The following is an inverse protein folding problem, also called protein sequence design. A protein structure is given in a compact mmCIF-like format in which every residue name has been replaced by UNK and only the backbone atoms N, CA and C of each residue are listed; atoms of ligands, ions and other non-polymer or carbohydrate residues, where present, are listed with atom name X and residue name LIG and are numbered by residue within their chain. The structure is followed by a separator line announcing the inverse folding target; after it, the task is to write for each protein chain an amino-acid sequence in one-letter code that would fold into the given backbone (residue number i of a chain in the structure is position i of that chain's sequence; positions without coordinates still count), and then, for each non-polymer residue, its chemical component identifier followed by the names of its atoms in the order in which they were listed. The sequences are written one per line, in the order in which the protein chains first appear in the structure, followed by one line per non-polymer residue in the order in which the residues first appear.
data_IF_339291610368
#
_entry.id   IF_339291610368
#
_cell.length_a   1.000
_cell.length_b   1.000
_cell.length_c   1.000
_cell.angle_alpha   90.00
_cell.angle_beta   90.00
_cell.angle_gamma   90.00
#
_symmetry.space_group_name_H-M   'P 1'
#
loop_
_entity.id
_entity.type
_entity.pdbx_description
1 polymer ?
#
# COMPACT_ATOMS: atom_id res chain seq x y z
N UNK A 1 28.43 -13.04 5.22
CA UNK A 1 27.50 -12.18 4.41
C UNK A 1 26.76 -11.12 5.24
N UNK A 2 27.10 -9.97 5.33
CA UNK A 2 26.28 -9.13 6.22
C UNK A 2 25.19 -7.88 5.07
N UNK A 3 24.62 -8.36 5.45
CA UNK A 3 23.05 -7.78 4.90
C UNK A 3 22.82 -6.34 5.42
N UNK A 4 22.42 -4.98 4.33
CA UNK A 4 23.11 -3.88 4.91
C UNK A 4 21.53 -3.57 5.57
N UNK A 5 21.20 -3.54 6.99
CA UNK A 5 19.88 -2.81 7.35
C UNK A 5 18.96 -2.69 6.59
N UNK A 6 19.20 -1.81 5.52
CA UNK A 6 18.11 -1.10 5.09
C UNK A 6 17.96 -1.78 4.14
N UNK A 7 18.44 -3.06 3.44
CA UNK A 7 17.96 -4.13 3.04
C UNK A 7 17.72 -5.03 3.27
N UNK A 8 17.67 -4.98 4.61
CA UNK A 8 16.78 -6.55 5.27
C UNK A 8 15.53 -7.14 4.72
N UNK A 9 15.33 -8.34 4.08
CA UNK A 9 13.81 -8.69 3.21
C UNK A 9 13.39 -8.67 5.04
N UNK A 10 11.69 -8.09 4.81
CA UNK A 10 10.44 -7.79 5.42
C UNK A 10 10.28 -8.82 6.24
N UNK A 11 9.96 -9.57 5.12
CA UNK A 11 9.32 -11.16 5.04
C UNK A 11 10.12 -12.24 5.76
N UNK A 12 11.28 -11.60 5.98
CA UNK A 12 12.52 -12.63 6.57
C UNK A 12 12.50 -13.02 8.17
N UNK A 13 12.32 -14.28 8.36
CA UNK A 13 12.70 -14.30 9.58
C UNK A 13 13.92 -14.71 9.88
N UNK A 14 14.51 -13.84 11.09
CA UNK A 14 16.21 -14.01 11.35
C UNK A 14 16.23 -15.13 11.76
N UNK A 15 17.20 -16.01 11.78
CA UNK A 15 17.72 -17.15 12.20
C UNK A 15 18.74 -17.49 13.07
N UNK A 16 19.85 -16.10 12.88
CA UNK A 16 20.96 -16.10 13.32
C UNK A 16 21.04 -14.88 14.28
N UNK A 17 21.71 -14.89 15.43
CA UNK A 17 21.97 -13.65 16.11
C UNK A 17 22.67 -12.38 15.40
N UNK A 18 23.66 -12.67 14.23
CA UNK A 18 23.76 -11.56 13.28
C UNK A 18 22.47 -11.39 12.46
N UNK A 19 21.38 -11.77 12.09
CA UNK A 19 20.14 -11.89 11.41
C UNK A 19 19.62 -10.74 12.53
N UNK A 20 19.31 -11.43 13.60
CA UNK A 20 18.35 -10.34 14.58
C UNK A 20 18.80 -9.38 14.94
N UNK A 21 20.18 -9.08 15.31
CA UNK A 21 20.94 -7.53 14.59
C UNK A 21 20.19 -7.03 13.88
N UNK A 22 21.03 -7.51 12.51
CA UNK A 22 20.03 -6.75 11.74
C UNK A 22 19.29 -6.26 11.21
N UNK A 23 17.77 -7.62 11.44
CA UNK A 23 16.70 -6.96 11.54
C UNK A 23 15.95 -5.71 12.73
N UNK A 24 16.43 -6.44 13.37
CA UNK A 24 16.27 -5.08 14.83
C UNK A 24 16.85 -3.60 14.25
N UNK A 25 18.02 -3.62 13.53
CA UNK A 25 17.81 -2.19 13.27
C UNK A 25 17.22 -2.23 11.60
N UNK A 26 16.72 -2.75 10.96
CA UNK A 26 16.18 -2.43 9.94
C UNK A 26 14.66 -2.45 10.29
N UNK A 27 14.03 -3.08 11.38
CA UNK A 27 12.85 -2.68 11.79
C UNK A 27 12.79 -0.67 12.62
N UNK A 28 13.41 -0.47 13.36
CA UNK A 28 13.68 1.24 13.77
C UNK A 28 14.49 1.70 12.35
N UNK A 29 14.56 1.48 11.78
CA UNK A 29 15.10 2.32 10.13
C UNK A 29 13.41 2.68 10.00
N UNK A 30 12.71 1.46 9.16
CA UNK A 30 11.28 1.50 8.67
C UNK A 30 10.35 1.96 9.48
N UNK A 31 10.31 2.00 10.64
CA UNK A 31 9.48 2.45 11.85
C UNK A 31 10.06 4.10 12.31
N UNK A 32 10.99 4.72 11.67
CA UNK A 32 11.35 5.70 12.01
C UNK A 32 11.75 6.07 13.32
N UNK A 33 12.48 5.24 14.05
CA UNK A 33 12.80 5.40 15.11
C UNK A 33 14.64 5.46 15.49
N UNK A 34 15.26 6.59 15.44
CA UNK A 34 16.22 6.65 15.19
C UNK A 34 16.88 6.37 16.98
N UNK A 35 15.70 7.01 17.70
CA UNK A 35 16.49 7.05 19.33
C UNK A 35 15.84 5.85 20.07
N UNK A 36 15.64 4.48 19.21
CA UNK A 36 15.43 3.37 20.06
C UNK A 36 17.08 2.87 20.68
N UNK A 37 17.04 2.23 21.69
CA UNK A 37 17.92 1.05 22.04
C UNK A 37 17.61 -0.20 21.70
N UNK A 38 18.62 -0.28 20.59
CA UNK A 38 18.63 -1.50 19.94
C UNK A 38 18.83 -2.64 20.78
N UNK A 39 18.92 -2.49 22.12
CA UNK A 39 19.52 -3.65 22.63
C UNK A 39 18.46 -3.93 23.69
N UNK A 40 17.69 -2.95 24.02
CA UNK A 40 16.19 -3.39 24.70
C UNK A 40 15.02 -3.86 23.74
N UNK A 41 15.09 -3.08 22.26
CA UNK A 41 14.20 -3.67 20.80
C UNK A 41 14.96 -5.88 20.54
N UNK A 42 16.08 -5.52 20.82
CA UNK A 42 16.46 -6.71 20.32
C UNK A 42 15.81 -7.88 21.47
N UNK A 43 16.21 -7.91 22.43
CA UNK A 43 15.71 -8.41 23.88
C UNK A 43 14.47 -8.54 23.88
N UNK A 44 13.42 -7.66 23.47
CA UNK A 44 11.63 -8.02 23.28
C UNK A 44 11.58 -8.81 22.19
N UNK A 45 12.37 -8.54 21.33
CA UNK A 45 11.79 -9.11 19.80
C UNK A 45 12.23 -10.65 19.62
N UNK A 46 13.56 -10.97 20.37
CA UNK A 46 13.51 -12.14 20.51
C UNK A 46 12.73 -13.53 20.29
N UNK A 47 12.29 -13.41 21.35
CA UNK A 47 10.97 -14.61 21.74
C UNK A 47 9.93 -14.45 20.18
N UNK A 48 9.63 -13.48 19.98
CA UNK A 48 9.10 -12.98 18.52
C UNK A 48 9.46 -13.63 16.94
N UNK A 49 11.03 -13.63 17.05
CA UNK A 49 11.70 -14.24 15.82
C UNK A 49 11.60 -15.71 16.25
N UNK A 50 11.99 -16.20 17.16
CA UNK A 50 11.66 -18.04 17.92
C UNK A 50 10.14 -18.03 17.26
N UNK A 51 9.40 -17.27 17.17
CA UNK A 51 8.46 -17.82 16.81
C UNK A 51 7.89 -17.76 15.48
N UNK A 52 8.68 -17.36 14.45
CA UNK A 52 8.35 -17.94 13.19
C UNK A 52 7.86 -15.89 12.82
N UNK A 53 8.51 -14.80 13.41
CA UNK A 53 7.63 -13.47 13.63
C UNK A 53 9.08 -12.72 12.93
N UNK A 54 8.16 -11.91 11.47
CA UNK A 54 9.14 -11.50 10.41
C UNK A 54 9.55 -9.88 10.79
N UNK A 55 9.89 -8.89 10.24
CA UNK A 55 10.03 -7.65 10.73
C UNK A 55 8.57 -7.55 10.04
N UNK A 56 8.02 -7.40 8.69
CA UNK A 56 7.02 -6.92 8.34
C UNK A 56 5.80 -7.54 9.19
N UNK A 57 5.66 -8.64 9.48
CA UNK A 57 5.08 -9.07 10.51
C UNK A 57 4.71 -8.32 11.88
N UNK A 58 6.16 -7.86 12.51
CA UNK A 58 6.24 -7.07 13.73
C UNK A 58 5.41 -5.64 13.18
N UNK A 59 6.12 -5.03 11.73
CA UNK A 59 5.46 -3.83 11.95
C UNK A 59 3.78 -3.55 11.63
N UNK A 60 3.72 -4.86 11.37
CA UNK A 60 2.00 -4.65 11.13
C UNK A 60 1.23 -4.83 12.47
N UNK A 61 1.56 -5.52 13.21
CA UNK A 61 1.00 -5.90 14.77
C UNK A 61 0.98 -4.55 15.36
N UNK A 62 2.49 -3.44 15.18
CA UNK A 62 2.41 -2.50 16.11
C UNK A 62 1.06 -1.46 15.41
N UNK A 63 0.43 -1.47 14.48
CA UNK A 63 -0.25 -0.83 14.04
C UNK A 63 -1.98 -1.82 14.44
N UNK A 64 -1.74 -2.92 13.95
CA UNK A 64 -3.04 -3.79 14.06
C UNK A 64 -2.95 -4.88 15.06
N UNK A 65 -4.25 -5.56 15.49
CA UNK A 65 -4.21 -6.35 16.56
C UNK A 65 -4.93 -7.84 16.24
N UNK A 66 -4.49 -8.68 16.33
CA UNK A 66 -5.21 -9.98 16.26
C UNK A 66 -6.54 -10.16 15.67
N UNK A 67 -7.07 -9.26 15.82
CA UNK A 67 -8.52 -9.53 15.12
C UNK A 67 -9.03 -8.37 13.72
N UNK A 68 -7.67 -7.68 13.70
CA UNK A 68 -7.19 -6.90 12.48
C UNK A 68 -8.02 -5.39 12.62
N UNK A 69 -8.89 -4.95 13.65
CA UNK A 69 -8.67 -4.05 14.22
C UNK A 69 -7.24 -2.75 14.84
N UNK A 70 -7.54 -1.76 14.51
CA UNK A 70 -6.35 -0.97 14.62
C UNK A 70 -6.13 -0.76 16.21
N UNK A 71 -4.65 -0.78 16.52
CA UNK A 71 -4.12 -0.50 17.72
C UNK A 71 -4.18 1.01 18.08
N UNK A 72 -4.29 2.13 17.40
CA UNK A 72 -4.61 3.28 18.06
C UNK A 72 -3.73 4.23 17.14
N UNK A 73 -3.59 4.96 17.84
CA UNK A 73 -2.11 6.36 17.36
C UNK A 73 -0.87 5.91 17.25
N UNK A 74 0.24 5.67 16.00
CA UNK A 74 1.76 5.90 16.26
C UNK A 74 2.29 6.42 17.39
N UNK A 75 3.00 5.87 17.58
CA UNK A 75 3.99 6.48 18.94
C UNK A 75 5.03 7.84 18.23
N UNK A 76 4.26 9.00 19.51
CA UNK A 76 4.53 9.72 19.75
C UNK A 76 6.34 9.84 19.84
N UNK A 77 7.08 11.15 19.97
CA UNK A 77 8.84 11.18 19.91
C UNK A 77 8.48 10.90 21.57
N UNK A 78 7.43 11.53 22.56
CA UNK A 78 7.42 11.50 24.15
C UNK A 78 7.82 10.12 24.70
N UNK A 79 7.30 8.98 23.73
CA UNK A 79 7.78 7.60 24.14
C UNK A 79 8.82 6.99 23.87
N UNK A 80 9.31 5.87 24.89
CA UNK A 80 10.15 5.41 24.88
C UNK A 80 9.83 4.05 23.76
N UNK A 81 10.66 3.80 22.61
CA UNK A 81 10.18 3.21 21.86
C UNK A 81 9.97 1.57 22.20
N UNK A 82 10.84 0.98 22.77
CA UNK A 82 11.38 -0.63 23.46
C UNK A 82 9.83 -0.36 24.46
N UNK A 83 9.12 0.50 25.29
CA UNK A 83 7.85 0.29 26.14
C UNK A 83 6.87 0.41 24.96
N UNK A 84 6.70 0.86 23.84
CA UNK A 84 5.82 1.00 23.04
C UNK A 84 5.46 -0.09 22.20
N UNK A 85 6.77 -0.28 22.02
CA UNK A 85 6.72 -2.13 20.90
C UNK A 85 6.07 -2.65 21.85
N UNK A 86 6.29 -3.28 23.55
CA UNK A 86 5.99 -3.78 24.70
C UNK A 86 4.81 -4.05 24.35
N UNK A 87 4.10 -2.48 24.98
CA UNK A 87 2.33 -2.11 24.29
C UNK A 87 2.11 -2.98 23.74
N UNK A 88 2.54 -2.96 22.60
CA UNK A 88 1.44 -2.64 21.58
C UNK A 88 1.71 -4.82 21.12
N UNK A 89 2.70 -5.06 21.31
CA UNK A 89 2.77 -6.65 21.00
C UNK A 89 2.12 -7.09 22.09
N UNK A 90 1.83 -6.98 23.26
CA UNK A 90 0.96 -7.62 24.61
C UNK A 90 -0.64 -7.78 23.95
N UNK A 91 -0.61 -6.93 22.90
CA UNK A 91 -1.94 -7.51 22.45
C UNK A 91 -2.00 -9.07 21.96
N UNK A 92 -1.23 -9.19 21.27
CA UNK A 92 -0.70 -10.44 20.60
C UNK A 92 -0.15 -11.47 21.18
N UNK A 93 -0.26 -11.54 22.11
CA UNK A 93 0.31 -12.67 23.53
C UNK A 93 -1.46 -12.94 24.35
N UNK A 94 -2.14 -14.24 23.74
CA UNK A 94 -2.99 -14.94 23.92
C UNK A 94 -2.91 -15.38 25.79
N UNK A 95 -4.00 -15.04 25.88
CA UNK A 95 -4.18 -15.43 27.60
C UNK A 95 -2.83 -16.00 28.40
N UNK A 96 -1.82 -15.40 28.43
CA UNK A 96 -0.35 -15.59 29.08
C UNK A 96 0.48 -16.31 28.62
N UNK A 97 0.02 -16.99 27.49
CA UNK A 97 1.11 -18.49 27.04
C UNK A 97 1.38 -18.68 26.09
N UNK A 98 0.71 -18.28 24.76
CA UNK A 98 1.18 -18.60 23.60
C UNK A 98 1.11 -17.69 22.82
N UNK A 99 1.93 -16.97 21.96
CA UNK A 99 2.01 -16.22 21.22
C UNK A 99 0.77 -16.53 19.77
N UNK A 100 0.15 -15.27 19.68
CA UNK A 100 -0.63 -15.09 18.63
C UNK A 100 0.06 -15.90 16.93
N UNK A 101 -0.89 -16.13 15.84
CA UNK A 101 -0.12 -16.42 14.35
C UNK A 101 0.44 -15.04 14.27
N UNK A 102 1.38 -14.73 13.45
CA UNK A 102 1.63 -13.36 12.74
C UNK A 102 0.78 -12.90 11.57
N UNK A 103 0.20 -11.79 11.74
CA UNK A 103 -0.55 -11.25 10.86
C UNK A 103 0.11 -11.65 9.67
N UNK A 104 1.48 -11.59 8.77
CA UNK A 104 2.16 -11.80 7.87
C UNK A 104 3.38 -13.25 8.35
N UNK A 105 2.59 -14.44 7.18
CA UNK A 105 3.84 -15.17 7.94
C UNK A 105 5.54 -15.08 7.17
N UNK A 106 6.26 -15.61 8.02
CA UNK A 106 7.70 -15.04 7.87
C UNK A 106 8.06 -16.39 6.68
N UNK A 107 9.53 -16.01 5.95
CA UNK A 107 9.77 -17.37 5.28
C UNK A 107 11.13 -17.28 5.81
N UNK A 108 12.10 -18.31 4.91
CA UNK A 108 13.55 -18.40 5.32
C UNK A 108 14.24 -17.86 4.67
N UNK A 109 15.90 -17.36 4.71
CA UNK A 109 16.04 -16.20 4.00
C UNK A 109 16.80 -16.67 2.49
N UNK A 110 16.61 -17.95 2.56
CA UNK A 110 17.05 -19.38 1.06
C UNK A 110 15.69 -19.08 0.23
N UNK A 111 14.71 -19.11 0.83
CA UNK A 111 13.45 -19.19 0.24
C UNK A 111 13.02 -17.63 -0.60
N UNK A 112 13.45 -16.74 0.27
CA UNK A 112 13.57 -15.37 -0.24
C UNK A 112 14.59 -14.99 -1.09
N UNK A 113 15.38 -15.65 -1.26
CA UNK A 113 15.96 -15.67 -2.52
C UNK A 113 15.85 -16.18 -3.78
N UNK A 114 15.37 -17.55 -3.79
CA UNK A 114 14.65 -18.57 -4.79
C UNK A 114 13.57 -17.64 -5.50
N UNK A 115 12.79 -16.71 -4.44
CA UNK A 115 11.60 -16.13 -4.84
C UNK A 115 11.90 -14.42 -5.89
N UNK A 116 13.07 -14.07 -4.81
CA UNK A 116 13.74 -12.53 -5.49
C UNK A 116 14.21 -13.04 -6.51
N UNK A 117 15.17 -14.11 -6.91
CA UNK A 117 15.34 -14.72 -8.49
C UNK A 117 14.41 -14.68 -9.18
N UNK A 118 13.23 -15.59 -9.11
CA UNK A 118 12.54 -16.08 -10.11
C UNK A 118 11.71 -14.46 -10.01
N UNK A 119 11.43 -13.83 -9.40
CA UNK A 119 10.49 -12.18 -9.59
C UNK A 119 11.84 -11.55 -10.91
N UNK A 120 13.01 -11.19 -10.59
CA UNK A 120 14.02 -10.56 -11.03
C UNK A 120 13.89 -11.41 -12.64
N UNK A 121 14.18 -12.76 -13.16
CA UNK A 121 13.56 -13.23 -14.22
C UNK A 121 12.61 -12.61 -14.71
N UNK A 122 11.43 -12.97 -14.06
CA UNK A 122 10.33 -12.33 -15.01
C UNK A 122 10.02 -10.73 -15.19
N UNK A 123 11.02 -10.73 -14.29
CA UNK A 123 10.77 -9.07 -14.57
C UNK A 123 12.05 -8.61 -15.13
N UNK A 124 12.94 -9.12 -15.99
CA UNK A 124 14.14 -9.01 -16.56
C UNK A 124 13.52 -8.27 -17.37
N UNK A 125 14.47 -7.02 -17.92
CA UNK A 125 13.82 -6.21 -19.50
C UNK A 125 14.09 -7.39 -20.56
N UNK A 126 13.03 -7.31 -21.59
CA UNK A 126 13.12 -8.62 -22.85
C UNK A 126 14.43 -7.64 -23.82
N UNK A 127 15.28 -8.48 -23.77
CA UNK A 127 16.18 -7.71 -24.74
C UNK A 127 15.20 -7.75 -26.08
N UNK A 128 15.47 -6.29 -26.18
CA UNK A 128 14.57 -6.33 -27.45
C UNK A 128 15.81 -6.91 -28.74
N UNK A 129 15.12 -7.92 -29.50
CA UNK A 129 15.80 -7.60 -30.69
C UNK A 129 16.18 -6.65 -31.36
N UNK A 130 17.32 -6.34 -32.36
CA UNK A 130 17.02 -5.20 -33.12
C UNK A 130 15.91 -5.21 -34.20
N UNK A 131 15.53 -4.07 -34.38
CA UNK A 131 14.28 -3.93 -35.04
C UNK A 131 14.86 -4.31 -36.72
N UNK A 132 14.04 -4.96 -37.24
CA UNK A 132 14.01 -5.12 -38.61
C UNK A 132 14.19 -4.16 -39.65
N UNK A 133 14.56 -3.74 -40.28
CA UNK A 133 14.49 -2.32 -41.75
C UNK A 133 13.41 -1.63 -42.27
N UNK A 134 12.13 -2.88 -41.69
CA UNK A 134 10.68 -2.03 -41.81
C UNK A 134 10.44 -1.51 -40.18
N UNK A 135 10.70 -2.15 -39.44
CA UNK A 135 10.38 -1.50 -38.03
C UNK A 135 11.20 -0.39 -37.59
N UNK A 136 12.16 -0.20 -38.27
CA UNK A 136 13.35 1.13 -38.28
C UNK A 136 12.06 2.34 -39.12
N UNK A 137 12.07 1.79 -40.14
CA UNK A 137 11.09 3.11 -40.94
C UNK A 137 10.20 3.12 -40.72
N UNK A 138 9.18 2.32 -40.16
CA UNK A 138 8.23 3.03 -39.11
C UNK A 138 8.39 3.55 -37.80
N UNK A 139 9.30 3.28 -37.18
CA UNK A 139 9.65 4.55 -35.76
C UNK A 139 10.12 5.00 -36.62
N UNK A 140 11.02 5.54 -37.48
CA UNK A 140 11.13 6.99 -38.12
C UNK A 140 10.41 7.69 -38.57
N UNK A 141 9.13 7.33 -39.31
CA UNK A 141 7.99 7.47 -39.31
C UNK A 141 6.99 8.29 -38.65
N UNK A 142 6.82 7.36 -37.35
CA UNK A 142 6.46 7.62 -36.41
C UNK A 142 6.84 8.47 -35.20
N UNK A 143 8.35 8.91 -35.44
CA UNK A 143 9.17 9.95 -34.57
C UNK A 143 9.07 11.23 -35.88
N UNK A 144 8.91 11.31 -36.98
CA UNK A 144 8.79 12.20 -37.82
C UNK A 144 7.40 12.81 -37.82
N UNK A 145 6.18 12.00 -37.75
CA UNK A 145 5.06 12.60 -37.13
C UNK A 145 5.00 12.83 -36.07
N UNK A 146 5.00 12.63 -35.12
CA UNK A 146 4.90 12.92 -33.70
C UNK A 146 6.00 14.48 -33.35
N UNK A 147 6.93 14.75 -34.17
CA UNK A 147 7.72 16.32 -34.62
C UNK A 147 6.78 17.36 -35.33
N UNK A 148 6.07 16.37 -35.76
CA UNK A 148 5.57 17.79 -36.81
C UNK A 148 3.94 17.57 -36.53
N UNK A 149 3.12 17.18 -35.33
CA UNK A 149 2.29 17.80 -34.90
C UNK A 149 2.22 18.91 -33.48
N UNK A 150 1.57 19.45 -33.49
CA UNK A 150 1.46 20.50 -32.36
C UNK A 150 1.59 19.60 -31.12
N UNK A 151 2.18 19.72 -29.72
CA UNK A 151 1.56 18.95 -28.72
C UNK A 151 0.09 19.60 -28.16
N UNK A 152 -0.62 20.65 -28.22
CA UNK A 152 -2.08 20.96 -28.12
C UNK A 152 -2.85 19.93 -29.12
N UNK A 153 -2.58 20.33 -30.32
CA UNK A 153 -3.69 19.36 -31.53
C UNK A 153 -3.47 17.67 -31.02
N UNK A 154 -2.31 17.29 -30.79
CA UNK A 154 -2.24 16.18 -30.34
C UNK A 154 -2.73 15.89 -29.15
N UNK A 155 -3.39 16.63 -28.26
CA UNK A 155 -3.71 16.14 -27.00
C UNK A 155 -5.44 16.37 -27.13
N UNK A 156 -5.59 17.36 -28.52
CA UNK A 156 -7.19 17.46 -28.78
C UNK A 156 -7.64 16.82 -29.31
N UNK A 157 -7.12 15.69 -30.39
CA UNK A 157 -7.03 15.04 -30.77
C UNK A 157 -7.41 13.25 -30.05
N UNK A 158 -6.15 13.36 -29.10
CA UNK A 158 -6.38 12.52 -27.96
C UNK A 158 -7.55 12.62 -27.10
N UNK A 159 -8.06 13.43 -27.00
CA UNK A 159 -9.54 13.95 -26.49
C UNK A 159 -10.86 13.63 -27.05
N UNK A 160 -10.44 13.52 -28.62
CA UNK A 160 -11.57 13.56 -29.28
C UNK A 160 -11.74 11.83 -29.33
N UNK A 161 -10.91 11.24 -30.04
CA UNK A 161 -10.95 9.89 -30.40
C UNK A 161 -11.84 8.94 -28.95
N UNK A 162 -10.71 9.57 -27.64
CA UNK A 162 -11.60 9.43 -26.56
C UNK A 162 -13.18 9.51 -26.16
N UNK A 163 -13.51 10.68 -26.16
CA UNK A 163 -14.99 10.38 -26.49
C UNK A 163 -15.70 9.92 -27.54
N UNK A 164 -15.24 9.92 -28.44
CA UNK A 164 -16.05 9.51 -29.81
C UNK A 164 -15.94 7.72 -29.19
N UNK A 165 -14.84 7.26 -28.68
CA UNK A 165 -14.98 5.63 -27.84
C UNK A 165 -15.94 5.96 -26.86
N UNK A 166 -15.93 6.82 -26.00
CA UNK A 166 -16.97 6.78 -25.03
C UNK A 166 -18.43 7.21 -25.65
N UNK A 167 -18.91 7.70 -26.25
CA UNK A 167 -19.97 7.96 -27.26
C UNK A 167 -20.29 6.58 -26.95
N UNK A 168 -19.35 5.95 -28.57
CA UNK A 168 -19.88 4.46 -28.54
C UNK A 168 -20.43 3.40 -28.14
N UNK A 169 -20.02 3.50 -26.36
CA UNK A 169 -20.21 2.84 -25.64
C UNK A 169 -21.47 2.81 -24.71
N UNK A 170 -22.14 3.89 -25.24
CA UNK A 170 -23.73 4.51 -25.01
C UNK A 170 -24.42 3.51 -25.93
N UNK A 171 -25.27 3.03 -24.92
CA UNK A 171 -26.70 2.49 -25.15
C UNK A 171 -27.91 3.25 -26.41
N UNK A 172 -28.13 2.73 -27.85
CA UNK A 172 -28.70 3.99 -29.08
C UNK A 172 -29.97 4.66 -28.12
N UNK A 173 -29.39 5.78 -27.96
CA UNK A 173 -30.84 6.51 -27.69
C UNK A 173 -31.23 7.05 -26.02
N UNK A 174 -29.73 6.79 -25.55
CA UNK A 174 -28.98 6.95 -24.09
C UNK A 174 -28.40 8.40 -23.91
N UNK A 175 -28.26 9.31 -23.67
CA UNK A 175 -27.18 10.53 -23.49
C UNK A 175 -26.29 10.55 -22.48
N UNK A 176 -25.09 10.74 -22.95
CA UNK A 176 -23.80 10.58 -21.72
C UNK A 176 -24.77 11.22 -20.62
N UNK A 177 -24.46 10.91 -19.19
CA UNK A 177 -24.86 11.68 -18.08
C UNK A 177 -23.84 12.90 -18.02
N UNK A 178 -24.30 13.79 -17.51
CA UNK A 178 -23.48 15.12 -17.68
C UNK A 178 -22.80 15.22 -16.19
N UNK A 179 -22.10 16.49 -15.86
CA UNK A 179 -21.08 16.80 -14.46
C UNK A 179 -22.43 16.72 -13.67
N UNK A 180 -23.73 17.45 -13.88
CA UNK A 180 -24.72 18.19 -13.30
C UNK A 180 -25.26 16.67 -12.81
N UNK A 181 -25.58 15.67 -13.61
CA UNK A 181 -26.02 13.86 -13.15
C UNK A 181 -25.42 13.39 -11.90
N UNK A 182 -24.07 13.09 -12.77
CA UNK A 182 -22.93 13.19 -11.77
C UNK A 182 -23.41 13.34 -10.39
N UNK A 183 -23.25 14.67 -9.66
CA UNK A 183 -23.53 15.68 -8.83
C UNK A 183 -25.10 15.02 -7.97
N UNK A 184 -25.98 15.24 -9.26
CA UNK A 184 -27.44 14.40 -8.41
C UNK A 184 -27.13 13.10 -7.82
N UNK A 185 -26.61 12.17 -8.47
CA UNK A 185 -26.55 10.69 -8.08
C UNK A 185 -25.72 10.73 -6.63
N UNK A 186 -24.58 11.42 -6.75
CA UNK A 186 -23.52 11.78 -5.30
C UNK A 186 -24.40 12.35 -4.77
N UNK A 187 -25.20 13.49 -4.33
CA UNK A 187 -25.98 14.24 -3.14
C UNK A 187 -27.27 13.01 -2.91
N UNK A 188 -27.74 11.77 -4.19
CA UNK A 188 -28.66 11.21 -3.72
C UNK A 188 -27.95 10.28 -2.36
N UNK A 189 -27.15 9.57 -3.24
CA UNK A 189 -26.36 8.23 -2.50
C UNK A 189 -25.34 8.79 -1.49
N UNK A 190 -24.82 9.58 -1.12
CA UNK A 190 -24.06 9.88 -0.32
C UNK A 190 -24.89 11.11 1.02
N UNK A 191 -25.38 11.12 2.16
CA UNK A 191 -25.83 11.92 2.97
C UNK A 191 -24.57 13.38 3.11
N UNK A 192 -24.74 14.29 2.32
CA UNK A 192 -23.61 15.55 2.43
C UNK A 192 -24.26 16.19 3.71
N UNK A 193 -23.42 15.70 4.74
CA UNK A 193 -23.67 16.34 5.98
C UNK A 193 -23.42 18.39 5.92
N UNK A 194 -25.15 18.20 6.12
CA UNK A 194 -24.74 20.12 5.95
C UNK A 194 -24.27 20.73 6.90
N UNK A 195 -23.40 21.22 6.38
CA UNK A 195 -22.45 22.53 7.77
C UNK A 195 -23.62 23.46 7.49
N UNK A 196 -23.69 24.43 8.92
CA UNK A 196 -23.82 25.36 9.32
C UNK A 196 -22.89 26.41 8.94
N UNK A 197 -23.02 27.43 7.51
CA UNK A 197 -21.64 28.45 7.09
C UNK A 197 -21.53 29.31 8.14
N UNK A 198 -22.44 29.15 8.66
CA UNK A 198 -22.34 30.12 10.14
C UNK A 198 -21.88 30.40 11.51
N UNK A 199 -21.70 28.79 11.96
CA UNK A 199 -21.50 28.13 12.91
C UNK A 199 -20.63 27.03 12.92
N UNK A 200 -20.28 26.56 11.78
CA UNK A 200 -19.81 25.06 11.79
C UNK A 200 -20.12 23.82 12.37
N UNK A 201 -21.40 23.95 12.78
CA UNK A 201 -21.96 22.67 13.26
C UNK A 201 -22.95 21.99 12.35
N UNK A 202 -22.46 20.59 12.18
CA UNK A 202 -23.00 19.28 10.87
C UNK A 202 -24.48 19.62 11.62
N UNK A 203 -25.28 19.45 10.90
CA UNK A 203 -26.80 19.01 11.46
C UNK A 203 -26.89 17.67 11.31
N UNK A 204 -27.02 16.56 11.84
CA UNK A 204 -27.49 15.19 12.14
C UNK A 204 -28.62 15.40 11.32
N UNK A 205 -29.56 14.77 9.78
CA UNK A 205 -30.53 14.77 9.62
C UNK A 205 -31.07 13.40 10.22
N UNK A 206 -31.91 13.10 11.16
CA UNK A 206 -32.40 11.67 11.32
C UNK A 206 -32.38 11.34 10.26
N UNK A 207 -31.90 10.00 9.43
CA UNK A 207 -33.00 9.00 8.38
C UNK A 207 -34.02 8.48 8.93
N UNK A 208 -35.18 9.31 8.58
CA UNK A 208 -36.52 8.84 8.44
C UNK A 208 -36.28 7.17 7.76
N UNK A 209 -37.16 6.20 8.32
CA UNK A 209 -37.20 4.91 7.59
C UNK A 209 -38.05 4.78 6.48
N UNK A 210 -37.17 4.76 5.16
CA UNK A 210 -37.87 4.54 3.75
C UNK A 210 -38.96 3.40 4.43
N UNK A 211 -40.18 3.76 3.65
CA UNK A 211 -41.25 3.21 3.89
C UNK A 211 -41.04 2.01 2.89
N UNK A 212 -41.82 0.54 3.68
CA UNK A 212 -41.79 -0.33 2.91
C UNK A 212 -42.99 -0.62 2.17
N UNK A 213 -42.48 -0.74 0.90
CA UNK A 213 -43.24 -1.31 -0.35
C UNK A 213 -43.78 -2.75 -0.07
N UNK A 214 -45.30 -2.83 0.15
CA UNK A 214 -45.77 -4.20 -0.29
C UNK A 214 -45.70 -4.55 -1.65
#
# INVERSE_FOLDING_TARGET
MQIDPSRWPGRVVPSTDADVDIAVESLCTRASWPDADRRWVRRLLEPWFKAGWSVDALLVAVDTRPDGTRQGRPRSRAQVAHEFLRARLMVWTADGARLARPPLAGMSLGEWFRVNRRNAALHAPRSRSALTTEGERARAESRALAHRRDPVERSREKGRRRQEVLDSLLVPGQEAPSFADSWRLVAELVPVQRVCSQCGHVRSEVSRPAHRVA
#
